data_IF_801514353240
#
_entry.id   IF_801514353240
#
_cell.length_a   1.000
_cell.length_b   1.000
_cell.length_c   1.000
_cell.angle_alpha   90.00
_cell.angle_beta   90.00
_cell.angle_gamma   90.00
#
_symmetry.space_group_name_H-M   'P 1'
#
loop_
_entity.id
_entity.type
_entity.pdbx_description
1 polymer ?
#
# COMPACT_ATOMS: atom_id res chain seq x y z
N UNK A 1 16.50 12.95 61.12
CA UNK A 1 17.96 13.64 61.99
C UNK A 1 18.92 12.95 60.78
N UNK A 2 20.22 13.65 60.60
CA UNK A 2 21.53 13.38 59.70
C UNK A 2 22.35 11.98 60.20
N UNK A 3 23.53 11.05 59.66
CA UNK A 3 23.68 10.95 58.18
C UNK A 3 24.13 9.76 57.87
N UNK A 4 24.89 9.52 56.86
CA UNK A 4 26.03 9.19 56.22
C UNK A 4 26.39 8.49 55.29
N UNK A 5 26.76 8.86 54.03
CA UNK A 5 28.02 8.26 53.66
C UNK A 5 28.62 7.02 53.13
N UNK A 6 29.58 7.09 51.79
CA UNK A 6 30.45 6.14 51.48
C UNK A 6 30.29 5.91 50.22
N UNK A 7 30.44 6.74 48.94
CA UNK A 7 31.71 6.93 48.35
C UNK A 7 32.05 4.96 47.96
N UNK A 8 31.76 4.53 46.51
CA UNK A 8 32.68 4.23 45.49
C UNK A 8 32.42 4.73 44.28
N UNK A 9 33.79 4.79 43.96
CA UNK A 9 34.67 5.52 42.68
C UNK A 9 34.66 4.25 40.98
N UNK A 10 34.12 3.91 40.24
CA UNK A 10 34.26 2.64 39.60
C UNK A 10 34.39 3.21 37.91
N UNK A 11 35.43 4.38 37.27
CA UNK A 11 35.53 4.34 35.83
C UNK A 11 35.97 3.04 35.28
N UNK A 12 34.93 2.60 34.46
CA UNK A 12 35.40 1.39 33.24
C UNK A 12 35.44 1.92 32.39
N UNK A 13 36.48 2.19 31.60
CA UNK A 13 36.89 2.54 30.49
C UNK A 13 36.78 1.68 29.63
N UNK A 14 35.81 2.23 28.12
CA UNK A 14 35.69 1.21 27.71
C UNK A 14 37.00 1.41 26.19
N UNK A 15 37.43 0.73 25.67
CA UNK A 15 38.55 1.26 24.30
C UNK A 15 37.15 1.43 23.24
N UNK A 16 37.07 2.42 22.77
CA UNK A 16 37.01 2.95 20.95
C UNK A 16 38.10 1.70 19.89
N UNK A 17 37.48 1.26 19.35
CA UNK A 17 37.79 0.38 18.06
C UNK A 17 37.68 1.84 17.41
N UNK A 18 38.58 2.50 16.90
CA UNK A 18 38.54 3.21 15.65
C UNK A 18 39.48 2.50 14.37
N UNK A 19 38.32 1.35 13.91
CA UNK A 19 38.84 0.95 12.69
C UNK A 19 38.82 2.33 11.33
N UNK A 20 39.71 3.24 11.01
CA UNK A 20 39.66 3.74 9.90
C UNK A 20 40.65 2.67 8.83
N UNK A 21 40.26 2.67 7.28
CA UNK A 21 40.66 1.98 6.24
C UNK A 21 39.23 2.00 5.49
N UNK A 22 39.47 2.04 3.92
CA UNK A 22 39.90 3.42 3.40
C UNK A 22 39.33 2.66 1.97
N UNK A 23 39.51 3.10 0.93
CA UNK A 23 40.08 2.60 -0.64
C UNK A 23 38.54 2.72 -1.27
N UNK A 24 37.83 3.33 -2.37
CA UNK A 24 36.91 3.38 -2.95
C UNK A 24 36.97 2.17 -3.55
N UNK A 25 35.40 1.62 -4.20
CA UNK A 25 35.38 0.88 -5.35
C UNK A 25 34.09 1.62 -6.01
N UNK A 26 34.20 1.96 -7.30
CA UNK A 26 33.15 2.34 -8.52
C UNK A 26 32.03 1.96 -7.69
N UNK A 27 31.01 2.61 -7.63
CA UNK A 27 29.50 1.92 -7.82
C UNK A 27 29.07 1.86 -9.26
N UNK A 28 29.61 0.26 -9.41
CA UNK A 28 28.94 -0.48 -10.94
C UNK A 28 27.56 -0.61 -10.53
N UNK A 29 26.45 0.30 -10.38
CA UNK A 29 25.19 -0.10 -10.31
C UNK A 29 24.81 -0.69 -11.84
N UNK A 30 25.00 -1.89 -11.49
CA UNK A 30 24.61 -2.65 -12.86
C UNK A 30 22.89 -2.85 -12.84
N UNK A 31 22.29 -1.57 -13.68
CA UNK A 31 21.25 -1.07 -13.91
C UNK A 31 21.06 -2.31 -14.77
N UNK A 32 20.70 -3.84 -14.31
CA UNK A 32 20.71 -4.58 -14.68
C UNK A 32 19.43 -5.02 -15.36
N UNK A 33 19.00 -4.71 -16.65
CA UNK A 33 17.96 -5.07 -17.45
C UNK A 33 16.51 -3.99 -16.91
N UNK A 34 16.50 -2.55 -17.49
CA UNK A 34 15.32 -2.29 -18.03
C UNK A 34 14.47 -3.24 -19.01
N UNK A 35 13.98 -4.23 -18.84
CA UNK A 35 13.06 -4.73 -19.00
C UNK A 35 11.76 -3.86 -19.28
N UNK A 36 11.82 -3.03 -20.15
CA UNK A 36 10.64 -2.00 -20.31
C UNK A 36 10.04 -2.97 -20.50
N UNK A 37 9.04 -3.54 -20.13
CA UNK A 37 7.50 -4.41 -20.32
C UNK A 37 7.05 -3.10 -20.43
N UNK A 38 6.83 -2.46 -22.21
CA UNK A 38 6.11 -1.74 -22.54
C UNK A 38 4.71 -1.91 -22.48
N UNK A 39 4.11 -1.67 -21.18
CA UNK A 39 3.04 -1.49 -21.02
C UNK A 39 1.69 -0.40 -21.61
N UNK A 40 0.96 -0.71 -22.12
CA UNK A 40 -0.01 0.22 -22.96
C UNK A 40 -0.56 0.92 -21.53
N UNK A 41 0.24 1.69 -21.32
CA UNK A 41 -0.35 2.61 -20.13
C UNK A 41 -1.27 3.36 -20.15
N UNK A 42 -2.79 4.42 -19.86
CA UNK A 42 -3.30 5.31 -20.13
C UNK A 42 -2.53 6.40 -20.15
N UNK A 43 -2.87 7.86 -20.70
CA UNK A 43 -2.68 9.15 -21.30
C UNK A 43 -2.38 9.30 -19.10
N UNK A 44 -1.67 10.31 -19.04
CA UNK A 44 -1.48 11.61 -17.45
C UNK A 44 -2.92 11.76 -17.38
N UNK A 45 -4.04 12.12 -16.56
CA UNK A 45 -4.99 12.66 -16.50
C UNK A 45 -4.82 14.29 -15.66
N UNK A 46 -3.57 14.40 -15.07
CA UNK A 46 -3.12 15.69 -14.27
C UNK A 46 -3.76 15.81 -13.74
N UNK A 47 -4.34 17.35 -13.55
CA UNK A 47 -5.34 17.83 -12.63
C UNK A 47 -6.98 17.19 -12.77
N UNK A 48 -7.04 16.42 -14.00
CA UNK A 48 -8.70 15.43 -13.75
C UNK A 48 -8.54 14.61 -13.21
N UNK A 49 -7.48 13.99 -12.67
CA UNK A 49 -7.49 12.92 -12.17
C UNK A 49 -8.66 13.10 -10.72
N UNK A 50 -8.44 13.91 -9.92
CA UNK A 50 -8.82 14.13 -9.11
C UNK A 50 -10.32 15.26 -8.80
N UNK A 51 -10.55 15.05 -9.79
CA UNK A 51 -11.79 16.39 -10.38
C UNK A 51 -13.01 15.57 -9.77
N UNK A 52 -12.98 14.03 -9.62
CA UNK A 52 -14.27 13.64 -9.00
C UNK A 52 -13.76 12.48 -8.36
N UNK A 53 -14.52 11.71 -7.74
CA UNK A 53 -14.40 10.38 -6.38
C UNK A 53 -14.11 9.42 -7.71
N UNK A 54 -14.52 9.06 -8.19
CA UNK A 54 -14.76 8.19 -9.69
C UNK A 54 -13.26 8.74 -10.30
N UNK A 55 -13.26 9.70 -10.76
CA UNK A 55 -11.15 9.92 -11.20
C UNK A 55 -11.65 9.85 -12.66
N UNK A 56 -10.70 9.42 -13.86
CA UNK A 56 -10.74 9.36 -15.07
C UNK A 56 -9.78 8.14 -15.07
N UNK A 57 -10.56 7.11 -15.79
CA UNK A 57 -10.10 6.00 -16.53
C UNK A 57 -10.55 5.62 -17.95
N UNK A 58 -9.71 6.19 -18.68
CA UNK A 58 -9.83 6.43 -20.19
C UNK A 58 -10.30 5.11 -21.05
N UNK A 59 -9.32 3.89 -20.26
CA UNK A 59 -9.63 2.59 -21.10
C UNK A 59 -10.43 1.80 -20.65
N UNK A 60 -11.10 2.61 -19.76
CA UNK A 60 -12.54 1.49 -19.35
C UNK A 60 -11.85 -0.01 -18.95
N UNK A 61 -10.61 0.37 -17.67
CA UNK A 61 -10.93 -1.23 -17.33
C UNK A 61 -11.08 -1.53 -15.55
N UNK A 62 -11.43 -0.24 -15.43
CA UNK A 62 -11.89 0.02 -13.67
C UNK A 62 -10.96 0.46 -12.83
N UNK A 63 -9.82 0.45 -13.67
CA UNK A 63 -9.19 0.98 -12.38
C UNK A 63 -8.66 2.64 -12.93
N UNK A 64 -8.26 3.47 -12.40
CA UNK A 64 -7.84 4.73 -13.02
C UNK A 64 -6.63 4.91 -13.60
N UNK A 65 -6.74 6.13 -14.39
CA UNK A 65 -5.32 6.17 -15.49
C UNK A 65 -4.22 6.60 -14.17
N UNK A 66 -4.37 7.20 -13.36
CA UNK A 66 -3.60 8.03 -12.43
C UNK A 66 -3.06 6.56 -11.40
N UNK A 67 -3.58 5.50 -11.17
CA UNK A 67 -3.67 4.54 -10.34
C UNK A 67 -2.65 3.71 -11.52
N UNK A 68 -3.43 3.50 -12.85
CA UNK A 68 -2.00 2.62 -13.27
C UNK A 68 -0.89 3.13 -13.35
N UNK A 69 -0.89 4.15 -13.63
CA UNK A 69 0.73 4.70 -13.67
C UNK A 69 1.81 5.09 -12.58
N UNK A 70 0.73 5.08 -11.06
CA UNK A 70 1.53 5.09 -10.32
C UNK A 70 2.03 3.77 -9.82
N UNK A 71 1.06 2.44 -10.14
CA UNK A 71 1.40 1.09 -10.27
C UNK A 71 2.96 0.49 -10.74
N UNK A 72 2.92 1.24 -12.31
CA UNK A 72 3.55 0.68 -12.91
C UNK A 72 4.98 1.25 -13.11
N UNK A 73 5.14 2.39 -11.82
CA UNK A 73 6.26 2.64 -11.30
C UNK A 73 7.33 2.13 -10.77
N UNK A 74 6.43 1.31 -9.58
CA UNK A 74 6.78 0.53 -8.45
C UNK A 74 6.53 -0.91 -8.64
N UNK A 75 5.89 -1.31 -9.91
CA UNK A 75 6.16 -2.94 -9.70
C UNK A 75 6.61 -3.48 -11.50
N UNK A 76 7.79 -3.56 -10.98
CA UNK A 76 8.57 -4.14 -12.24
C UNK A 76 8.26 -5.62 -12.87
N UNK A 77 7.66 -6.57 -12.22
CA UNK A 77 6.87 -7.89 -12.94
C UNK A 77 5.41 -7.82 -13.32
N UNK A 78 5.59 -8.32 -14.76
CA UNK A 78 4.03 -8.37 -15.01
C UNK A 78 2.67 -9.18 -14.51
N UNK A 79 3.21 -9.73 -14.09
CA UNK A 79 1.97 -10.96 -13.16
C UNK A 79 1.82 -10.21 -11.71
N UNK A 80 2.98 -9.87 -11.06
CA UNK A 80 2.60 -8.92 -10.30
C UNK A 80 2.11 -7.48 -10.35
N UNK A 81 2.39 -7.22 -11.51
CA UNK A 81 1.29 -5.77 -12.25
C UNK A 81 0.02 -5.68 -12.27
N UNK A 82 -0.12 -7.23 -13.16
CA UNK A 82 -1.73 -7.97 -13.26
C UNK A 82 -2.53 -8.34 -12.18
N UNK A 83 -1.74 -8.62 -11.16
CA UNK A 83 -2.35 -9.30 -10.12
C UNK A 83 -2.77 -7.81 -9.01
N UNK A 84 -1.74 -6.84 -9.01
CA UNK A 84 -2.07 -5.39 -8.57
C UNK A 84 -3.43 -4.43 -9.07
N UNK A 85 -3.30 -4.72 -10.37
CA UNK A 85 -4.25 -4.20 -11.19
C UNK A 85 -5.81 -4.74 -10.53
N UNK A 86 -5.66 -6.36 -10.39
CA UNK A 86 -7.64 -6.52 -9.96
C UNK A 86 -7.18 -5.98 -8.24
N UNK A 87 -6.19 -6.18 -7.54
CA UNK A 87 -6.75 -5.41 -6.29
C UNK A 87 -6.91 -4.04 -6.20
N UNK A 88 -6.58 -3.20 -6.94
CA UNK A 88 -6.47 -1.22 -7.47
C UNK A 88 -8.20 -1.49 -7.72
N UNK A 89 -8.69 -2.31 -8.94
CA UNK A 89 -10.41 -2.29 -9.02
C UNK A 89 -10.72 -2.68 -8.02
N UNK A 90 -10.55 -3.54 -7.15
CA UNK A 90 -11.13 -3.85 -6.13
C UNK A 90 -11.36 -2.93 -5.33
N UNK A 91 -10.27 -2.18 -4.85
CA UNK A 91 -10.59 -0.74 -4.26
C UNK A 91 -11.30 0.19 -4.56
N UNK A 92 -11.46 0.34 -5.61
CA UNK A 92 -11.73 1.16 -6.54
C UNK A 92 -13.45 1.18 -6.71
N UNK A 93 -13.63 -0.21 -6.48
CA UNK A 93 -15.27 -0.47 -6.50
C UNK A 93 -15.83 0.18 -5.10
N UNK A 94 -15.22 0.46 -3.83
CA UNK A 94 -15.41 0.73 -2.50
C UNK A 94 -16.00 2.34 -2.83
N UNK A 95 -15.17 2.82 -4.21
CA UNK A 95 -15.48 4.08 -4.21
C UNK A 95 -16.59 4.75 -5.05
N UNK A 96 -16.79 3.86 -6.34
CA UNK A 96 -18.15 4.13 -7.18
C UNK A 96 -19.35 2.82 -6.87
N UNK A 97 -19.04 1.89 -6.22
CA UNK A 97 -20.60 1.44 -5.63
C UNK A 97 -21.48 2.64 -4.58
N UNK A 98 -22.61 1.91 -4.42
CA UNK A 98 -23.61 2.44 -3.01
C UNK A 98 -22.13 2.05 -1.94
N UNK A 99 -22.37 3.11 -0.56
CA UNK A 99 -21.58 3.00 0.05
C UNK A 99 -22.43 1.91 1.14
N UNK A 100 -21.28 0.46 1.30
CA UNK A 100 -22.10 -0.27 2.65
C UNK A 100 -22.97 0.80 3.84
N UNK A 101 -23.88 0.20 4.58
CA UNK A 101 -24.22 0.40 5.38
C UNK A 101 -24.41 -0.55 6.58
N UNK A 102 -24.34 -1.91 6.11
CA UNK A 102 -24.15 -2.68 7.29
C UNK A 102 -22.32 -3.16 7.20
N UNK A 103 -22.25 -3.97 8.61
CA UNK A 103 -21.44 -5.00 8.81
C UNK A 103 -20.74 -5.89 7.54
N UNK A 104 -21.99 -6.62 7.37
CA UNK A 104 -22.15 -7.66 6.01
C UNK A 104 -21.84 -7.12 5.07
N UNK A 105 -22.56 -6.22 4.37
CA UNK A 105 -21.93 -5.36 3.23
C UNK A 105 -20.30 -4.72 3.33
N UNK A 106 -19.96 -4.28 4.61
CA UNK A 106 -18.75 -4.04 4.10
C UNK A 106 -17.32 -5.30 4.34
N UNK A 107 -18.06 -6.36 4.94
CA UNK A 107 -17.13 -7.25 5.04
C UNK A 107 -16.76 -8.11 3.74
N UNK A 108 -18.07 -7.97 2.70
CA UNK A 108 -18.35 -8.18 1.46
C UNK A 108 -17.13 -7.55 0.25
N UNK A 109 -17.23 -6.37 0.62
CA UNK A 109 -16.52 -5.13 -0.35
C UNK A 109 -14.99 -5.17 0.22
N UNK A 110 -14.89 -5.71 1.84
CA UNK A 110 -13.22 -6.33 1.96
C UNK A 110 -12.57 -7.69 0.95
N UNK A 111 -13.71 -8.33 1.40
CA UNK A 111 -13.67 -9.95 0.69
C UNK A 111 -13.68 -9.81 -1.20
N UNK A 112 -14.11 -8.55 -1.50
CA UNK A 112 -13.79 -8.86 -2.94
C UNK A 112 -12.43 -8.21 -3.40
N UNK A 113 -11.75 -7.52 -2.27
CA UNK A 113 -10.58 -7.39 -2.21
C UNK A 113 -9.24 -8.46 -2.06
N UNK A 114 -9.91 -9.08 -0.94
CA UNK A 114 -9.39 -10.37 -0.86
C UNK A 114 -9.44 -11.35 -1.68
N UNK A 115 -10.25 -11.58 -2.67
CA UNK A 115 -10.70 -12.49 -3.57
C UNK A 115 -9.76 -11.66 -5.04
N UNK A 116 -9.55 -10.78 -5.08
CA UNK A 116 -8.35 -10.01 -6.59
C UNK A 116 -7.66 -10.12 -5.76
N UNK A 117 -6.72 -10.59 -4.97
CA UNK A 117 -5.15 -10.97 -4.70
C UNK A 117 -4.80 -12.31 -4.92
N UNK A 118 -6.01 -13.23 -5.02
CA UNK A 118 -5.63 -14.86 -5.79
C UNK A 118 -5.32 -15.30 -4.26
N UNK A 119 -4.69 -15.18 -3.14
CA UNK A 119 -4.26 -15.67 -2.03
C UNK A 119 -5.12 -14.80 -0.65
N UNK A 120 -5.34 -15.82 -0.07
CA UNK A 120 -5.83 -15.02 1.17
C UNK A 120 -5.16 -14.74 2.18
N UNK A 121 -3.58 -14.64 1.88
CA UNK A 121 -3.08 -14.33 3.12
C UNK A 121 -1.71 -13.52 2.20
N UNK A 122 -2.02 -12.59 1.19
CA UNK A 122 -0.85 -11.73 0.74
C UNK A 122 -1.57 -10.60 0.68
N UNK A 123 -2.94 -10.38 1.61
CA UNK A 123 -3.70 -9.48 1.85
C UNK A 123 -3.24 -7.97 2.08
N UNK A 124 -2.20 -8.31 3.44
CA UNK A 124 -1.31 -7.09 4.37
C UNK A 124 -0.31 -6.30 3.90
N UNK A 125 0.20 -6.76 2.71
CA UNK A 125 1.64 -5.70 2.35
C UNK A 125 0.85 -4.54 1.17
N UNK A 126 0.56 -6.23 0.18
CA UNK A 126 0.51 -5.40 -0.67
C UNK A 126 -0.85 -4.68 -1.32
N UNK A 127 -1.66 -4.91 -0.27
CA UNK A 127 -3.11 -4.08 -0.21
C UNK A 127 -3.16 -2.74 0.83
N UNK A 128 -2.14 -2.47 1.37
CA UNK A 128 -1.59 -1.15 1.87
C UNK A 128 -1.23 -0.25 1.13
N UNK A 129 -0.14 -0.59 -0.01
CA UNK A 129 -0.08 0.36 -1.00
C UNK A 129 -0.89 0.70 -2.19
N UNK A 130 -1.94 -0.09 -2.32
CA UNK A 130 -2.55 -0.38 -3.25
C UNK A 130 -3.67 0.59 -2.59
N UNK A 131 -3.99 0.75 -1.31
CA UNK A 131 -4.87 1.67 -0.39
C UNK A 131 -3.97 3.41 -0.30
N UNK A 132 -3.49 3.44 0.11
CA UNK A 132 -2.89 4.35 -0.56
C UNK A 132 -3.06 5.38 -1.47
N UNK A 133 -2.66 4.68 -3.02
CA UNK A 133 -2.35 4.58 -3.67
C UNK A 133 -3.85 5.30 -4.36
N UNK A 134 -4.76 4.42 -4.32
CA UNK A 134 -6.45 4.22 -4.57
C UNK A 134 -7.36 5.28 -3.67
N UNK A 135 -6.85 5.40 -2.18
CA UNK A 135 -7.49 6.54 -1.44
C UNK A 135 -6.31 7.36 -0.81
N UNK A 136 -5.86 8.47 -2.10
CA UNK A 136 -4.99 9.73 -2.27
C UNK A 136 -5.60 10.60 -1.65
N UNK A 137 -6.66 11.17 -2.45
CA UNK A 137 -7.68 12.38 -1.69
C UNK A 137 -8.33 12.21 -0.47
N UNK A 138 -8.76 13.09 0.42
CA UNK A 138 -9.50 13.50 1.26
C UNK A 138 -11.24 13.17 1.16
N UNK A 139 -11.46 13.38 0.13
CA UNK A 139 -12.62 12.33 -0.17
C UNK A 139 -12.86 10.83 -0.26
N UNK A 140 -12.02 10.74 -0.91
CA UNK A 140 -11.37 8.98 -1.15
C UNK A 140 -11.49 8.27 0.29
N UNK A 141 -10.63 9.08 1.05
CA UNK A 141 -10.22 8.53 2.44
C UNK A 141 -11.51 8.57 3.37
N UNK A 142 -12.23 9.35 2.96
CA UNK A 142 -13.74 9.89 3.68
C UNK A 142 -14.38 8.70 3.29
N UNK A 143 -14.51 7.97 2.49
CA UNK A 143 -15.37 7.02 2.18
C UNK A 143 -14.99 5.85 2.86
N UNK A 144 -13.36 5.75 2.12
CA UNK A 144 -12.90 4.55 2.93
C UNK A 144 -12.94 4.54 4.73
N UNK A 145 -13.04 5.40 5.47
CA UNK A 145 -13.12 5.87 6.81
C UNK A 145 -15.09 5.13 7.27
N UNK A 146 -15.84 5.76 6.32
CA UNK A 146 -17.18 5.35 6.47
C UNK A 146 -17.03 3.64 6.22
N UNK A 147 -16.53 3.13 5.86
CA UNK A 147 -16.24 1.65 5.43
C UNK A 147 -15.89 0.95 6.64
N UNK A 148 -14.63 1.31 6.97
CA UNK A 148 -13.74 0.70 8.35
C UNK A 148 -14.78 0.85 9.82
N UNK A 149 -15.44 1.94 9.77
CA UNK A 149 -16.41 2.04 10.66
C UNK A 149 -17.06 1.32 10.74
N UNK A 150 -18.18 0.76 9.89
CA UNK A 150 -18.70 -0.60 9.63
C UNK A 150 -18.06 -1.88 10.63
N UNK A 151 -16.73 -2.12 10.91
CA UNK A 151 -16.13 -3.03 10.95
C UNK A 151 -15.69 -2.78 11.93
N UNK A 152 -15.72 -1.95 13.21
CA UNK A 152 -15.06 -1.18 14.15
C UNK A 152 -13.72 -1.57 14.04
N UNK A 153 -13.12 -1.05 13.35
CA UNK A 153 -12.11 -0.98 12.94
C UNK A 153 -10.86 -1.84 12.17
N UNK A 154 -11.57 -2.74 12.17
CA UNK A 154 -11.23 -4.11 11.64
C UNK A 154 -11.83 -5.24 11.04
N UNK A 155 -11.44 -6.79 10.97
CA UNK A 155 -11.85 -7.70 10.59
C UNK A 155 -11.28 -9.04 10.91
N UNK A 156 -11.70 -10.10 11.15
CA UNK A 156 -11.00 -11.19 10.90
C UNK A 156 -10.88 -12.09 9.82
N UNK A 157 -9.98 -13.00 9.26
CA UNK A 157 -10.22 -13.42 8.04
C UNK A 157 -11.08 -14.34 7.74
N UNK A 158 -11.56 -14.92 8.73
CA UNK A 158 -12.65 -15.91 9.20
C UNK A 158 -13.99 -15.47 8.66
N UNK A 159 -13.63 -14.02 8.84
CA UNK A 159 -15.26 -13.04 9.12
C UNK A 159 -15.19 -13.10 7.26
N UNK A 160 -14.60 -13.11 6.31
CA UNK A 160 -14.25 -12.72 4.69
C UNK A 160 -15.65 -13.55 4.03
N UNK A 161 -15.87 -13.02 3.28
CA UNK A 161 -16.55 -14.25 2.32
C UNK A 161 -15.74 -14.62 1.15
N UNK A 162 -15.91 -16.20 1.21
CA UNK A 162 -15.16 -17.03 0.65
C UNK A 162 -15.70 -16.91 -0.84
N UNK A 163 -14.39 -17.08 -1.72
CA UNK A 163 -13.94 -16.78 -3.07
C UNK A 163 -14.46 -17.51 -3.82
N UNK A 164 -15.88 -17.00 -4.36
CA UNK A 164 -16.39 -18.45 -5.57
C UNK A 164 -16.09 -17.49 -7.06
#
# INVERSE_FOLDING_TARGET
MKPNKLLILGILALPIFLSACGGGSSGGVGSGGSTTSSRNLPPDPGAAATATVAGVDTNNNGVRDEVEIALSKVIASDQQYSTTIRVAKAHQLMLTKPLPTTRAEALKAYGEIACASGTGVAYGQSSNAVSNIVFDTASRKDILSKIVKLTDGGFDLEELPVCI
#
